data_IF_371054274092
#
_entry.id   IF_371054274092
#
_cell.length_a   1.000
_cell.length_b   1.000
_cell.length_c   1.000
_cell.angle_alpha   90.00
_cell.angle_beta   90.00
_cell.angle_gamma   90.00
#
_symmetry.space_group_name_H-M   'P 1'
#
loop_
_entity.id
_entity.type
_entity.pdbx_description
1 polymer ?
#
# COMPACT_ATOMS: atom_id res chain seq x y z
N UNK A 1 -15.83 -34.44 20.24
CA UNK A 1 -15.27 -33.58 19.46
C UNK A 1 -14.55 -33.18 18.36
N UNK A 2 -14.89 -32.65 17.01
CA UNK A 2 -14.53 -32.95 15.60
C UNK A 2 -13.28 -32.61 15.54
N UNK A 3 -12.33 -33.27 15.54
CA UNK A 3 -10.96 -33.31 15.22
C UNK A 3 -10.65 -32.60 13.95
N UNK A 4 -11.65 -32.32 12.66
CA UNK A 4 -11.30 -31.92 12.30
C UNK A 4 -11.83 -30.42 11.95
N UNK A 5 -12.72 -29.60 12.70
CA UNK A 5 -13.36 -28.32 12.53
C UNK A 5 -12.04 -28.03 13.76
N UNK A 6 -11.38 -28.47 14.85
CA UNK A 6 -10.46 -28.30 15.75
C UNK A 6 -8.91 -27.65 14.84
N UNK A 7 -9.00 -28.54 14.10
CA UNK A 7 -7.38 -28.56 12.83
C UNK A 7 -7.87 -27.39 12.14
N UNK A 8 -8.68 -26.88 11.28
CA UNK A 8 -9.44 -25.82 10.64
C UNK A 8 -9.46 -24.60 11.59
N UNK A 9 -9.73 -24.79 12.48
CA UNK A 9 -10.14 -23.48 13.11
C UNK A 9 -8.66 -22.68 13.57
N UNK A 10 -7.55 -24.04 13.97
CA UNK A 10 -6.85 -23.28 14.50
C UNK A 10 -5.73 -23.36 13.56
N UNK A 11 -5.91 -23.44 12.38
CA UNK A 11 -4.94 -23.01 10.57
C UNK A 11 -5.47 -21.66 10.71
N UNK A 12 -7.04 -21.14 10.60
CA UNK A 12 -7.12 -20.37 10.29
C UNK A 12 -6.82 -19.21 11.20
N UNK A 13 -6.71 -19.31 12.79
CA UNK A 13 -6.59 -18.52 13.45
C UNK A 13 -4.50 -18.11 13.28
N UNK A 14 -3.93 -19.30 13.50
CA UNK A 14 -2.46 -19.20 12.55
C UNK A 14 -2.17 -18.18 11.49
N UNK A 15 -2.52 -18.44 10.57
CA UNK A 15 -2.77 -17.51 9.22
C UNK A 15 -3.03 -16.21 9.52
N UNK A 16 -3.93 -15.87 10.29
CA UNK A 16 -4.83 -14.63 10.06
C UNK A 16 -3.57 -13.84 11.12
N UNK A 17 -3.83 -14.44 12.63
CA UNK A 17 -2.97 -13.83 13.70
C UNK A 17 -1.21 -13.78 13.01
N UNK A 18 -0.25 -14.50 12.31
CA UNK A 18 0.46 -14.60 11.74
C UNK A 18 0.37 -12.95 10.65
N UNK A 19 -0.53 -12.95 9.35
CA UNK A 19 -0.58 -12.37 8.65
C UNK A 19 -1.11 -10.70 9.49
N UNK A 20 -1.30 -10.79 10.21
CA UNK A 20 -2.05 -9.51 11.11
C UNK A 20 -0.87 -8.70 11.83
N UNK A 21 -0.53 -9.49 12.34
CA UNK A 21 1.03 -8.89 13.15
C UNK A 21 2.10 -8.67 12.32
N UNK A 22 2.59 -9.38 11.11
CA UNK A 22 3.48 -8.90 10.06
C UNK A 22 2.76 -7.74 9.55
N UNK A 23 2.12 -8.21 9.11
CA UNK A 23 1.44 -6.57 8.38
C UNK A 23 1.40 -5.15 9.30
N UNK A 24 0.78 -5.35 10.17
CA UNK A 24 0.94 -3.89 10.86
C UNK A 24 1.96 -3.71 11.97
N UNK A 25 2.88 -4.61 12.21
CA UNK A 25 3.71 -4.33 13.41
C UNK A 25 5.26 -4.95 12.82
N UNK A 26 5.83 -5.29 11.95
CA UNK A 26 6.93 -5.91 11.32
C UNK A 26 7.24 -4.81 10.83
N UNK A 27 6.65 -3.90 9.49
CA UNK A 27 7.36 -2.50 9.19
C UNK A 27 8.06 -3.04 8.00
N UNK A 28 8.13 -4.66 7.63
CA UNK A 28 8.71 -4.88 6.17
C UNK A 28 7.76 -5.45 5.42
N UNK A 29 6.72 -5.07 5.11
CA UNK A 29 6.10 -5.06 4.04
C UNK A 29 4.54 -5.59 4.55
N UNK A 30 3.59 -6.80 3.65
CA UNK A 30 2.78 -7.47 3.56
C UNK A 30 2.64 -8.59 3.86
N UNK A 31 1.76 -9.57 4.82
CA UNK A 31 1.85 -10.78 5.20
C UNK A 31 0.96 -11.09 3.69
N UNK A 32 0.90 -12.58 3.55
CA UNK A 32 0.54 -13.16 1.89
C UNK A 32 -1.10 -13.37 2.25
N UNK A 33 -1.83 -13.08 3.13
CA UNK A 33 -3.21 -12.50 3.30
C UNK A 33 -3.52 -11.21 2.98
N UNK A 34 -2.89 -10.82 3.11
CA UNK A 34 -3.33 -9.01 2.98
C UNK A 34 -2.69 -9.16 1.39
N UNK A 35 -1.36 -9.24 1.66
CA UNK A 35 -0.89 -8.91 -0.28
C UNK A 35 -2.37 -9.46 -1.36
N UNK A 36 -2.81 -11.01 -1.29
CA UNK A 36 -3.48 -11.34 -2.06
C UNK A 36 -4.76 -10.25 -2.40
N UNK A 37 -5.57 -10.19 -1.31
CA UNK A 37 -6.46 -9.50 -0.76
C UNK A 37 -5.60 -8.15 -1.48
N UNK A 38 -4.94 -7.28 -0.83
CA UNK A 38 -4.64 -6.11 -1.96
C UNK A 38 -4.64 -5.97 -3.47
N UNK A 39 -4.41 -7.11 -4.16
CA UNK A 39 -4.35 -7.25 -5.39
C UNK A 39 -5.47 -7.57 -5.70
N UNK A 40 -6.02 -7.98 -5.34
CA UNK A 40 -7.69 -8.88 -5.65
C UNK A 40 -8.18 -7.65 -5.58
N UNK A 41 -8.89 -6.90 -4.65
CA UNK A 41 -9.34 -5.44 -4.40
C UNK A 41 -8.59 -4.19 -5.35
N UNK A 42 -7.37 -4.40 -5.62
CA UNK A 42 -6.97 -3.36 -6.70
C UNK A 42 -8.06 -3.99 -7.94
N UNK A 43 -7.85 -5.09 -7.96
CA UNK A 43 -8.68 -5.78 -10.01
C UNK A 43 -10.22 -5.52 -9.85
N UNK A 44 -10.81 -5.15 -8.71
CA UNK A 44 -12.45 -5.09 -8.25
C UNK A 44 -12.39 -3.27 -9.02
N UNK A 45 -11.68 -2.67 -8.36
CA UNK A 45 -11.36 -1.43 -7.96
C UNK A 45 -10.98 -0.70 -9.85
N UNK A 46 -10.36 -1.63 -10.45
CA UNK A 46 -10.28 -0.94 -12.11
C UNK A 46 -11.04 -1.58 -12.58
N UNK A 47 -11.92 -2.58 -12.51
CA UNK A 47 -13.35 -3.08 -12.77
C UNK A 47 -14.25 -1.61 -13.30
N UNK A 48 -14.44 -1.12 -12.04
CA UNK A 48 -15.12 -0.63 -11.49
C UNK A 48 -14.47 1.26 -12.32
N UNK A 49 -13.88 1.84 -12.15
CA UNK A 49 -13.38 2.48 -13.09
C UNK A 49 -13.69 2.50 -14.45
N UNK A 50 -14.09 1.88 -14.94
CA UNK A 50 -14.22 1.26 -16.45
C UNK A 50 -15.59 1.72 -16.56
N UNK A 51 -16.46 1.92 -15.35
CA UNK A 51 -18.10 1.92 -15.55
C UNK A 51 -18.09 2.83 -14.89
N UNK A 52 -17.39 3.74 -13.62
CA UNK A 52 -17.94 5.12 -13.22
C UNK A 52 -16.74 5.88 -13.44
N UNK A 53 -15.85 5.17 -14.19
CA UNK A 53 -14.71 6.67 -14.32
C UNK A 53 -13.68 6.87 -13.44
N UNK A 54 -13.15 7.90 -13.74
CA UNK A 54 -11.27 7.57 -12.84
C UNK A 54 -11.74 8.13 -11.69
N UNK A 55 -12.62 9.06 -11.04
CA UNK A 55 -12.74 9.54 -9.73
C UNK A 55 -13.26 8.47 -8.77
N UNK A 56 -13.27 6.89 -9.11
CA UNK A 56 -12.97 6.13 -8.37
C UNK A 56 -11.87 5.79 -7.33
N UNK A 57 -11.02 5.88 -8.69
CA UNK A 57 -9.59 5.80 -7.98
C UNK A 57 -9.13 6.43 -6.59
N UNK A 58 -10.31 7.26 -6.72
CA UNK A 58 -9.67 8.44 -4.94
C UNK A 58 -10.24 7.49 -4.09
N UNK A 59 -11.48 6.59 -3.98
CA UNK A 59 -11.76 5.51 -2.95
C UNK A 59 -10.55 4.48 -2.75
N UNK A 60 -9.63 4.00 -4.07
CA UNK A 60 -8.53 2.52 -4.01
C UNK A 60 -8.40 2.52 -2.75
N UNK A 61 -7.29 2.98 -2.23
CA UNK A 61 -6.77 2.99 -1.05
C UNK A 61 -7.40 2.57 -0.01
N UNK A 62 -8.66 3.20 0.62
CA UNK A 62 -9.55 3.17 1.35
C UNK A 62 -10.03 1.67 1.39
N UNK A 63 -10.91 1.51 0.26
CA UNK A 63 -11.47 0.64 0.11
C UNK A 63 -10.31 -0.85 0.03
N UNK A 64 -9.08 -0.98 -0.25
CA UNK A 64 -7.86 -2.01 -0.53
C UNK A 64 -7.69 -2.31 1.47
N UNK A 65 -7.17 -1.04 2.02
CA UNK A 65 -7.31 -1.12 3.44
C UNK A 65 -8.72 -1.82 4.38
N UNK A 66 -9.41 -1.36 4.07
CA UNK A 66 -10.70 -2.14 4.70
C UNK A 66 -11.07 -3.35 4.20
N UNK A 67 -10.73 -3.79 3.25
CA UNK A 67 -11.03 -5.04 2.90
C UNK A 67 -9.58 -6.15 3.31
N UNK A 68 -8.66 -5.66 3.49
CA UNK A 68 -7.47 -6.45 4.33
C UNK A 68 -8.46 -6.43 5.40
N UNK A 69 -8.72 -5.23 6.71
CA UNK A 69 -8.54 -5.24 7.99
C UNK A 69 -10.23 -6.11 8.17
N UNK A 70 -11.32 -6.24 7.40
CA UNK A 70 -12.22 -7.23 7.14
C UNK A 70 -12.34 -8.70 6.57
N UNK A 71 -11.11 -8.67 6.15
CA UNK A 71 -10.40 -10.26 5.69
C UNK A 71 -9.73 -11.25 7.26
N UNK A 72 -8.98 -10.42 7.91
CA UNK A 72 -8.32 -10.47 8.95
C UNK A 72 -9.77 -10.87 10.11
N UNK A 73 -10.44 -10.14 10.16
CA UNK A 73 -11.61 -9.85 10.98
C UNK A 73 -12.58 -11.24 10.45
N UNK A 74 -12.74 -11.67 9.73
CA UNK A 74 -13.53 -13.00 9.16
C UNK A 74 -12.62 -13.98 9.47
N UNK A 75 -11.32 -14.05 9.17
CA UNK A 75 -10.64 -15.28 9.07
C UNK A 75 -10.16 -15.61 10.97
N UNK A 76 -9.91 -14.21 11.40
CA UNK A 76 -10.15 -14.68 13.40
C UNK A 76 -11.54 -14.83 13.70
N UNK A 77 -12.57 -14.70 13.58
CA UNK A 77 -13.84 -14.80 13.86
C UNK A 77 -14.62 -16.03 13.53
N UNK A 78 -14.32 -16.17 12.05
CA UNK A 78 -14.48 -17.61 11.64
C UNK A 78 -13.69 -19.38 12.43
N UNK A 79 -12.10 -18.74 12.29
CA UNK A 79 -11.38 -19.84 12.87
C UNK A 79 -11.73 -19.87 14.16
N UNK A 80 -12.09 -18.78 15.60
CA UNK A 80 -12.46 -18.89 16.67
C UNK A 80 -14.20 -19.46 16.62
N UNK A 81 -14.93 -19.60 16.03
CA UNK A 81 -16.37 -20.35 15.41
C UNK A 81 -16.19 -21.66 15.56
N UNK A 82 -15.37 -21.72 14.87
CA UNK A 82 -14.86 -23.57 14.50
C UNK A 82 -13.72 -24.40 15.26
N UNK A 83 -13.01 -23.51 16.16
CA UNK A 83 -12.62 -24.09 17.32
C UNK A 83 -14.06 -23.89 18.56
N UNK A 84 -14.43 -23.49 18.56
CA UNK A 84 -16.09 -23.40 19.72
C UNK A 84 -16.80 -24.42 18.80
N UNK A 85 -16.97 -24.84 17.98
CA UNK A 85 -18.01 -25.89 17.46
C UNK A 85 -17.25 -26.96 17.33
N UNK A 86 -15.83 -27.10 17.93
CA UNK A 86 -15.40 -28.71 17.47
C UNK A 86 -15.84 -29.30 18.78
N UNK A 87 -16.48 -28.95 19.81
CA UNK A 87 -16.74 -29.21 20.97
C UNK A 87 -18.73 -28.55 21.23
N UNK A 88 -19.69 -29.91 20.47
CA UNK A 88 -20.83 -29.52 21.00
C UNK A 88 -21.43 -28.87 22.14
N UNK A 89 -20.62 -29.56 23.50
CA UNK A 89 -20.96 -28.74 24.21
C UNK A 89 -20.07 -27.83 25.31
N UNK A 90 -19.26 -26.84 24.13
CA UNK A 90 -17.73 -25.96 24.57
C UNK A 90 -18.75 -24.98 25.09
N UNK A 91 -20.03 -24.56 25.19
CA UNK A 91 -20.83 -23.04 25.34
C UNK A 91 -22.15 -23.57 25.68
N UNK A 92 -22.53 -23.23 26.70
CA UNK A 92 -23.74 -23.20 27.26
C UNK A 92 -24.36 -22.12 27.79
N UNK A 93 -25.63 -22.11 28.29
CA UNK A 93 -26.18 -21.05 28.53
C UNK A 93 -26.11 -21.04 30.25
N UNK A 94 -26.92 -19.80 30.74
CA UNK A 94 -27.81 -20.50 32.17
C UNK A 94 -28.14 -21.42 32.86
N UNK A 95 -29.60 -21.76 31.95
CA UNK A 95 -29.93 -22.74 32.17
C UNK A 95 -29.58 -24.38 31.60
N UNK A 96 -28.14 -24.42 31.54
CA UNK A 96 -27.56 -25.86 31.04
C UNK A 96 -27.77 -26.36 29.78
N UNK A 97 -28.25 -25.48 28.87
CA UNK A 97 -28.90 -25.93 27.40
C UNK A 97 -27.37 -25.35 26.73
N UNK A 98 -27.03 -26.20 25.36
CA UNK A 98 -25.87 -26.24 24.68
C UNK A 98 -26.53 -25.21 23.07
N UNK A 99 -25.64 -24.65 23.28
CA UNK A 99 -25.65 -23.09 22.35
C UNK A 99 -26.10 -24.03 20.68
N UNK A 100 -26.75 -23.45 20.11
CA UNK A 100 -27.19 -23.50 18.84
C UNK A 100 -26.25 -22.56 17.89
N UNK A 101 -26.26 -22.81 16.53
CA UNK A 101 -25.17 -22.40 15.56
C UNK A 101 -25.13 -20.79 15.83
N UNK A 102 -26.20 -20.48 15.52
CA UNK A 102 -26.27 -18.56 15.79
C UNK A 102 -25.97 -18.64 16.97
N UNK A 103 -26.33 -18.91 18.06
CA UNK A 103 -25.78 -18.56 19.30
C UNK A 103 -24.30 -18.85 20.05
N UNK A 104 -23.43 -19.49 18.77
CA UNK A 104 -21.93 -20.13 19.02
C UNK A 104 -21.53 -18.61 18.02
N UNK A 105 -21.77 -18.30 17.20
CA UNK A 105 -21.79 -17.27 16.43
C UNK A 105 -21.52 -15.95 16.82
N UNK A 106 -22.49 -15.96 18.00
CA UNK A 106 -23.21 -14.64 18.73
C UNK A 106 -21.96 -14.80 20.14
N UNK A 107 -22.04 -15.75 20.57
CA UNK A 107 -20.66 -16.22 21.52
C UNK A 107 -19.53 -15.44 21.23
N UNK A 108 -19.08 -16.16 19.89
CA UNK A 108 -17.57 -15.19 19.45
C UNK A 108 -17.14 -14.28 19.32
N UNK A 109 -18.26 -13.29 18.53
CA UNK A 109 -18.54 -12.47 18.10
C UNK A 109 -18.48 -11.55 19.11
N UNK A 110 -18.99 -11.36 20.44
CA UNK A 110 -18.89 -10.67 21.77
C UNK A 110 -17.76 -10.96 22.53
N UNK A 111 -16.82 -11.92 22.20
CA UNK A 111 -15.53 -12.39 23.09
C UNK A 111 -14.72 -11.50 22.27
N UNK A 112 -14.55 -11.37 20.71
CA UNK A 112 -13.80 -11.00 19.71
C UNK A 112 -14.13 -9.61 20.25
N UNK A 113 -14.71 -9.01 20.51
CA UNK A 113 -15.23 -7.55 20.36
C UNK A 113 -15.09 -6.79 22.06
N UNK A 114 -14.67 -8.12 23.32
CA UNK A 114 -14.40 -8.10 24.57
C UNK A 114 -15.99 -7.08 25.11
N UNK A 115 -16.85 -7.49 24.46
CA UNK A 115 -18.25 -6.94 25.09
C UNK A 115 -18.84 -7.58 26.53
N UNK A 116 -18.45 -9.30 26.03
CA UNK A 116 -18.52 -10.22 27.14
C UNK A 116 -20.07 -10.29 28.03
N UNK A 117 -21.19 -10.41 26.91
CA UNK A 117 -22.79 -10.10 27.40
C UNK A 117 -23.12 -11.33 28.94
N UNK A 118 -22.54 -12.26 28.82
CA UNK A 118 -22.35 -13.57 29.81
C UNK A 118 -23.75 -14.58 29.82
N UNK A 119 -24.91 -13.91 28.75
CA UNK A 119 -25.97 -14.82 28.46
C UNK A 119 -25.55 -16.10 27.95
N UNK A 120 -24.29 -16.51 27.15
CA UNK A 120 -23.24 -17.63 27.02
C UNK A 120 -22.20 -17.76 27.48
N UNK A 121 -21.42 -18.94 28.58
CA UNK A 121 -20.63 -18.99 28.58
C UNK A 121 -19.78 -20.09 28.26
N UNK A 122 -18.53 -20.24 28.64
CA UNK A 122 -18.26 -21.58 27.69
C UNK A 122 -17.77 -22.78 29.37
N UNK A 123 -18.15 -23.93 28.75
CA UNK A 123 -18.76 -24.92 29.87
C UNK A 123 -17.12 -25.34 30.64
N UNK A 124 -15.81 -25.26 29.72
CA UNK A 124 -14.84 -26.29 30.66
C UNK A 124 -13.63 -25.12 30.78
N UNK A 125 -12.73 -25.27 31.10
CA UNK A 125 -11.45 -24.85 31.76
C UNK A 125 -11.00 -23.69 30.52
N UNK A 126 -10.65 -25.19 29.36
CA UNK A 126 -9.62 -24.88 28.13
C UNK A 126 -10.59 -23.65 27.86
N UNK A 127 -12.02 -23.92 27.26
CA UNK A 127 -12.84 -23.03 26.89
C UNK A 127 -12.46 -21.87 27.86
N UNK A 128 -12.99 -21.88 29.01
CA UNK A 128 -12.79 -20.70 29.42
C UNK A 128 -11.29 -19.86 29.20
N UNK A 129 -10.60 -20.54 29.24
CA UNK A 129 -8.41 -19.76 29.02
C UNK A 129 -9.06 -19.61 27.72
N UNK A 130 -8.99 -20.05 26.76
CA UNK A 130 -9.61 -19.61 25.43
C UNK A 130 -10.27 -18.35 25.02
N UNK A 131 -11.62 -18.39 25.95
CA UNK A 131 -12.19 -17.11 25.93
C UNK A 131 -11.90 -16.17 26.63
N UNK A 132 -10.92 -16.16 27.78
CA UNK A 132 -10.07 -14.89 27.95
C UNK A 132 -8.86 -14.42 27.38
N UNK A 133 -7.90 -15.42 26.95
CA UNK A 133 -7.20 -14.99 25.79
C UNK A 133 -7.96 -14.59 24.43
N UNK A 134 -8.84 -14.83 23.86
CA UNK A 134 -9.17 -13.86 22.60
C UNK A 134 -10.08 -13.28 23.27
N UNK A 135 -10.66 -13.10 23.90
CA UNK A 135 -10.95 -11.29 24.59
C UNK A 135 -10.07 -10.61 24.45
N UNK A 136 -9.10 -10.78 25.32
CA UNK A 136 -7.78 -9.85 25.42
C UNK A 136 -6.56 -9.83 23.97
N UNK A 137 -7.07 -10.77 22.92
CA UNK A 137 -6.57 -10.58 21.85
C UNK A 137 -7.58 -9.56 20.95
N UNK A 138 -8.94 -9.27 20.95
CA UNK A 138 -9.65 -8.70 20.53
C UNK A 138 -9.59 -7.53 20.60
N UNK A 139 -9.03 -6.89 22.05
CA UNK A 139 -8.55 -5.52 22.15
C UNK A 139 -7.27 -5.20 21.59
N UNK A 140 -6.05 -5.93 22.12
CA UNK A 140 -4.75 -5.91 21.15
C UNK A 140 -5.17 -5.98 19.40
N UNK A 141 -5.93 -6.25 19.25
CA UNK A 141 -6.91 -6.24 17.31
C UNK A 141 -7.01 -5.64 16.99
N UNK A 142 -8.04 -4.54 18.04
CA UNK A 142 -8.26 -2.95 17.48
C UNK A 142 -7.26 -1.96 17.44
N UNK A 143 -6.52 -2.52 18.95
CA UNK A 143 -5.28 -1.15 19.16
C UNK A 143 -4.35 -1.22 17.95
N UNK A 144 -4.40 -2.44 17.82
CA UNK A 144 -2.93 -2.41 16.75
C UNK A 144 -3.52 -1.90 15.39
N UNK A 145 -4.60 -2.46 14.99
CA UNK A 145 -5.39 -2.13 13.86
C UNK A 145 -5.85 -0.27 13.56
N UNK A 146 -5.88 0.39 14.66
CA UNK A 146 -6.07 1.56 14.78
C UNK A 146 -4.98 2.27 14.54
N UNK A 147 -3.74 1.60 15.58
CA UNK A 147 -2.28 2.80 15.29
C UNK A 147 -2.05 2.27 14.06
N UNK A 148 -2.17 1.11 13.11
CA UNK A 148 -1.56 1.07 11.71
C UNK A 148 -2.27 1.83 10.88
N UNK A 149 -3.89 2.27 11.22
CA UNK A 149 -4.43 3.10 10.35
C UNK A 149 -3.97 4.46 10.56
N UNK A 150 -3.38 5.14 11.10
CA UNK A 150 -2.80 6.24 11.53
C UNK A 150 -1.02 6.50 10.87
N UNK A 151 -0.72 5.19 11.24
CA UNK A 151 0.80 4.89 10.77
C UNK A 151 0.68 5.21 8.99
N UNK A 152 -0.33 4.10 8.22
CA UNK A 152 -1.06 4.43 7.14
C UNK A 152 -1.38 5.90 6.51
N UNK A 153 -1.96 6.59 7.59
CA UNK A 153 -2.59 7.99 7.00
C UNK A 153 -1.28 8.82 6.69
N UNK A 154 -0.74 8.60 8.04
CA UNK A 154 0.50 9.72 7.65
C UNK A 154 1.66 9.26 7.12
N UNK A 155 1.91 8.24 6.55
CA UNK A 155 2.41 7.83 5.03
C UNK A 155 1.84 8.58 4.25
N UNK A 156 0.57 8.00 4.07
CA UNK A 156 0.06 9.08 3.12
C UNK A 156 0.26 10.62 2.82
N UNK A 157 -0.18 11.31 3.95
CA UNK A 157 0.21 12.54 3.69
C UNK A 157 1.25 13.14 3.17
N UNK A 158 2.64 12.23 3.83
CA UNK A 158 3.88 12.53 3.15
C UNK A 158 4.10 11.88 1.46
N UNK A 159 3.37 11.19 1.10
CA UNK A 159 3.11 10.80 -0.27
C UNK A 159 2.61 12.05 -1.01
N UNK A 160 1.80 12.60 -0.66
CA UNK A 160 0.83 13.88 -1.06
C UNK A 160 1.65 15.32 -1.31
N UNK A 161 2.64 15.21 -0.18
CA UNK A 161 3.65 16.18 0.17
C UNK A 161 4.89 16.51 -0.85
N UNK A 162 4.51 15.03 -1.51
CA UNK A 162 5.94 14.78 -2.29
C UNK A 162 5.30 15.30 -3.68
N UNK A 163 4.40 14.97 -3.94
CA UNK A 163 3.79 14.72 -4.85
C UNK A 163 3.44 16.14 -5.08
N UNK A 164 2.93 16.88 -4.47
CA UNK A 164 2.68 18.27 -4.63
C UNK A 164 3.83 19.43 -4.28
N UNK A 165 4.81 19.02 -3.88
CA UNK A 165 6.26 19.80 -4.52
C UNK A 165 6.73 19.86 -5.30
N UNK A 166 6.66 18.54 -5.88
CA UNK A 166 7.43 18.43 -7.41
C UNK A 166 6.41 18.90 -8.39
N UNK A 167 5.37 18.99 -7.98
CA UNK A 167 4.22 19.79 -9.17
C UNK A 167 4.21 21.47 -8.93
N UNK A 168 4.93 21.71 -7.95
CA UNK A 168 4.91 23.40 -7.21
C UNK A 168 6.43 23.64 -8.16
N UNK A 169 7.54 22.69 -8.61
CA UNK A 169 8.83 22.92 -9.44
C UNK A 169 8.50 23.26 -10.64
N UNK A 170 7.21 22.67 -11.14
CA UNK A 170 7.04 22.34 -12.33
C UNK A 170 6.01 21.54 -13.05
N UNK A 171 5.19 21.76 -14.36
CA UNK A 171 4.57 21.19 -15.03
C UNK A 171 4.25 20.00 -15.54
N UNK A 172 5.71 20.09 -16.37
CA UNK A 172 6.40 19.31 -17.13
C UNK A 172 7.66 19.32 -16.72
N UNK A 173 8.78 17.84 -17.38
CA UNK A 173 9.74 18.12 -17.21
C UNK A 173 10.93 18.84 -17.52
N UNK A 174 10.59 19.33 -18.70
CA UNK A 174 11.10 20.53 -19.11
C UNK A 174 11.10 22.12 -18.47
N UNK A 175 10.16 22.21 -17.69
CA UNK A 175 9.51 23.29 -16.97
C UNK A 175 10.00 22.83 -15.47
N UNK A 176 10.14 22.02 -15.04
CA UNK A 176 11.00 21.46 -13.55
C UNK A 176 12.63 21.67 -13.88
N UNK A 177 13.18 21.26 -14.79
CA UNK A 177 14.61 21.90 -15.31
C UNK A 177 14.95 23.00 -15.37
N UNK A 178 13.88 23.61 -16.27
CA UNK A 178 14.56 25.37 -16.59
C UNK A 178 14.56 25.80 -15.07
N UNK A 179 13.41 25.50 -13.99
CA UNK A 179 13.28 26.20 -12.48
C UNK A 179 14.09 25.87 -12.01
N UNK A 180 14.73 24.77 -11.92
CA UNK A 180 16.09 24.43 -10.95
C UNK A 180 17.36 24.84 -11.42
N UNK A 181 17.59 25.15 -12.71
CA UNK A 181 18.59 25.99 -13.14
C UNK A 181 18.50 27.48 -12.94
N UNK A 182 17.55 27.99 -13.17
CA UNK A 182 16.85 29.47 -13.27
C UNK A 182 16.42 30.04 -11.32
N UNK A 183 16.39 29.12 -10.62
CA UNK A 183 16.46 29.34 -9.09
C UNK A 183 17.97 29.96 -8.57
N UNK A 184 17.77 30.93 -7.44
CA UNK A 184 19.00 31.39 -6.97
C UNK A 184 19.98 29.67 -6.51
N UNK A 185 21.17 29.96 -6.27
CA UNK A 185 22.03 28.74 -5.99
C UNK A 185 21.33 28.14 -4.76
N UNK A 186 21.49 29.02 -3.40
CA UNK A 186 20.31 28.49 -2.05
C UNK A 186 19.57 27.74 -1.84
N UNK A 187 18.50 28.94 -2.70
CA UNK A 187 17.16 27.89 -2.48
C UNK A 187 16.73 26.50 -3.63
N UNK A 188 17.98 26.44 -4.69
CA UNK A 188 18.39 25.17 -5.68
C UNK A 188 18.59 24.02 -4.79
N UNK A 189 20.02 24.41 -3.84
CA UNK A 189 20.48 23.59 -3.21
C UNK A 189 18.97 22.62 -2.03
N UNK A 190 18.32 24.02 -1.15
CA UNK A 190 17.22 23.68 -0.45
C UNK A 190 16.74 22.35 -1.20
N UNK A 191 16.05 23.34 -2.32
CA UNK A 191 15.19 22.57 -3.02
C UNK A 191 15.43 20.98 -3.70
N UNK A 192 16.31 20.48 -3.86
CA UNK A 192 17.21 19.37 -4.16
C UNK A 192 17.08 18.57 -3.15
N UNK A 193 17.97 18.75 -1.49
CA UNK A 193 17.87 18.47 -0.43
C UNK A 193 16.39 18.04 0.18
N UNK A 194 15.42 19.05 0.10
CA UNK A 194 14.21 18.78 0.60
C UNK A 194 13.37 17.45 -0.77
N UNK A 195 13.70 18.21 -1.52
CA UNK A 195 13.18 16.65 -2.10
C UNK A 195 13.66 15.03 -2.27
N UNK A 196 14.85 14.79 -2.20
CA UNK A 196 15.63 13.50 -1.83
C UNK A 196 15.07 12.93 -0.60
N UNK A 197 14.66 14.04 0.78
CA UNK A 197 14.49 13.87 2.33
C UNK A 197 12.91 13.25 2.01
N UNK A 198 11.89 13.95 1.02
CA UNK A 198 10.90 13.60 0.95
C UNK A 198 10.85 12.04 0.13
N UNK A 199 11.34 12.00 -0.60
CA UNK A 199 11.83 10.53 -1.41
C UNK A 199 12.16 9.60 -0.59
N UNK A 200 13.32 9.92 -0.07
CA UNK A 200 13.43 8.73 0.96
C UNK A 200 12.82 8.25 2.26
N UNK A 201 12.32 9.36 2.32
CA UNK A 201 10.29 9.13 3.45
C UNK A 201 9.51 8.64 3.05
N UNK A 202 9.49 8.82 1.64
CA UNK A 202 8.24 7.91 1.03
C UNK A 202 8.76 6.47 0.66
N UNK A 203 10.01 6.54 0.23
CA UNK A 203 10.39 5.03 -0.29
C UNK A 203 10.31 3.73 1.48
N UNK A 204 10.78 4.35 2.28
CA UNK A 204 10.55 4.06 3.57
C UNK A 204 9.12 3.64 3.92
N UNK A 205 7.81 4.56 4.29
CA UNK A 205 6.99 4.68 3.95
C UNK A 205 6.48 3.58 3.28
N UNK A 206 6.40 3.54 2.16
CA UNK A 206 6.50 2.69 0.84
C UNK A 206 6.69 0.85 1.52
N UNK A 207 7.55 1.20 1.50
CA UNK A 207 8.42 -0.60 2.26
C UNK A 207 7.79 -1.05 3.47
N UNK A 208 7.36 0.09 4.60
CA UNK A 208 6.62 -0.31 5.63
C UNK A 208 4.80 -0.70 5.55
N UNK A 209 4.67 0.17 4.61
CA UNK A 209 2.93 0.14 4.14
C UNK A 209 2.68 0.00 3.09
N UNK A 210 2.83 -0.98 2.30
CA UNK A 210 2.85 -1.40 0.74
C UNK A 210 0.97 -0.66 0.21
N UNK A 211 0.28 -0.92 1.32
CA UNK A 211 -1.20 -0.65 0.77
C UNK A 211 -1.16 1.39 0.36
N UNK A 212 0.02 2.09 0.78
CA UNK A 212 0.08 3.39 0.24
C UNK A 212 0.47 3.53 -1.22
N UNK A 213 1.00 2.04 -1.81
CA UNK A 213 0.99 2.16 -3.08
C UNK A 213 -0.69 2.49 -3.83
N UNK A 214 -2.06 1.67 -3.28
CA UNK A 214 -3.05 2.06 -3.76
C UNK A 214 -3.63 3.50 -3.56
N UNK A 215 -3.25 4.05 -2.80
CA UNK A 215 -3.55 5.26 -2.66
C UNK A 215 -3.63 6.55 -3.94
N UNK A 216 -4.60 6.18 -5.52
CA UNK A 216 -4.38 7.31 -6.22
C UNK A 216 -4.88 8.33 -6.12
N UNK A 217 -5.25 9.73 -7.23
CA UNK A 217 -5.64 10.25 -6.77
C UNK A 217 -5.85 10.82 -8.76
N UNK A 218 -7.05 10.93 -9.33
CA UNK A 218 -8.02 11.09 -10.31
C UNK A 218 -7.88 12.13 -10.71
N UNK A 219 -7.03 13.30 -9.85
CA UNK A 219 -6.58 14.56 -10.66
C UNK A 219 -5.80 14.11 -11.53
N UNK A 220 -4.56 15.06 -12.92
CA UNK A 220 -3.74 14.74 -12.94
C UNK A 220 -2.21 15.60 -12.01
N UNK A 221 -2.89 16.62 -11.55
CA UNK A 221 -2.00 17.65 -10.96
C UNK A 221 -1.85 17.00 -9.49
N UNK A 222 -2.66 16.48 -8.91
CA UNK A 222 -2.07 15.85 -7.34
C UNK A 222 -1.71 14.06 -7.34
N UNK A 223 -1.85 13.62 -8.77
CA UNK A 223 -1.09 12.45 -9.06
C UNK A 223 0.11 11.94 -8.79
N UNK A 224 0.71 11.33 -7.65
CA UNK A 224 2.14 10.63 -7.36
C UNK A 224 2.70 10.33 -8.93
N UNK A 225 2.10 9.38 -9.23
CA UNK A 225 2.83 8.47 -10.46
C UNK A 225 3.39 9.56 -11.26
N UNK A 226 2.50 10.60 -11.98
CA UNK A 226 2.66 11.76 -12.89
C UNK A 226 3.31 12.47 -12.42
N UNK A 227 3.69 12.96 -10.94
CA UNK A 227 4.75 14.14 -10.77
C UNK A 227 6.27 13.31 -10.18
N UNK A 228 6.05 12.11 -10.04
CA UNK A 228 7.36 11.08 -9.84
C UNK A 228 8.15 11.22 -11.49
N UNK A 229 6.87 10.51 -12.56
CA UNK A 229 7.31 10.67 -13.91
C UNK A 229 8.14 12.12 -14.49
N UNK A 230 7.48 13.03 -14.26
CA UNK A 230 8.27 14.47 -14.48
C UNK A 230 9.51 15.11 -13.73
N UNK A 231 9.42 14.59 -12.50
CA UNK A 231 11.22 14.39 -11.46
C UNK A 231 11.79 13.66 -12.27
N UNK A 232 11.73 12.58 -12.32
CA UNK A 232 12.61 11.23 -12.62
C UNK A 232 13.40 11.89 -14.67
N UNK A 233 12.40 12.55 -15.20
CA UNK A 233 12.34 12.87 -16.83
C UNK A 233 13.27 14.01 -16.74
N UNK A 234 13.11 14.85 -15.68
CA UNK A 234 13.21 16.33 -15.65
C UNK A 234 14.97 16.07 -14.91
N UNK A 235 15.35 15.37 -13.94
CA UNK A 235 16.87 15.07 -13.51
C UNK A 235 17.79 14.02 -14.64
N UNK A 236 17.27 13.84 -15.70
CA UNK A 236 17.46 12.94 -16.72
C UNK A 236 17.94 14.21 -17.67
N UNK A 237 17.25 15.32 -18.12
CA UNK A 237 17.17 16.36 -18.59
C UNK A 237 18.68 17.23 -18.18
N UNK A 238 18.73 17.40 -16.97
CA UNK A 238 19.65 17.83 -16.17
C UNK A 238 21.06 17.37 -15.94
N UNK A 239 20.68 16.04 -15.87
CA UNK A 239 22.30 14.98 -15.90
C UNK A 239 22.88 14.86 -17.30
N UNK A 240 22.08 14.73 -18.22
CA UNK A 240 22.09 14.47 -19.72
C UNK A 240 22.60 15.60 -20.69
N UNK A 241 21.63 16.46 -20.91
CA UNK A 241 21.31 17.76 -21.48
C UNK A 241 22.26 18.68 -21.29
N UNK A 242 22.21 18.73 -20.39
CA UNK A 242 23.36 20.01 -19.30
C UNK A 242 24.80 19.65 -19.00
N UNK A 243 25.99 19.45 -20.08
CA UNK A 243 27.14 18.87 -19.49
C UNK A 243 27.92 19.77 -18.29
N UNK A 244 27.89 21.11 -18.63
CA UNK A 244 28.33 22.13 -17.25
C UNK A 244 27.23 22.43 -16.27
N UNK A 245 25.94 21.50 -15.36
CA UNK A 245 25.17 21.25 -14.66
C UNK A 245 26.51 22.06 -13.27
N UNK A 246 26.23 22.74 -12.41
CA UNK A 246 26.86 23.15 -11.35
C UNK A 246 26.06 22.56 -10.12
N UNK A 247 24.73 21.93 -10.50
CA UNK A 247 24.41 20.74 -9.34
C UNK A 247 24.41 19.43 -9.51
N UNK A 248 25.31 18.67 -10.28
CA UNK A 248 25.31 17.51 -10.92
C UNK A 248 25.91 16.76 -9.60
N UNK A 249 26.30 16.96 -8.68
CA UNK A 249 26.45 15.73 -7.58
C UNK A 249 25.36 15.60 -6.61
N UNK A 250 24.93 17.03 -6.58
CA UNK A 250 23.64 16.79 -5.43
C UNK A 250 22.49 16.17 -6.56
N UNK A 251 22.41 16.44 -7.86
CA UNK A 251 21.17 15.24 -8.62
C UNK A 251 21.51 13.95 -8.77
N UNK A 252 22.91 13.65 -8.64
CA UNK A 252 22.93 12.50 -8.61
C UNK A 252 22.68 11.79 -7.50
N UNK A 253 22.51 12.40 -6.21
CA UNK A 253 22.42 12.01 -4.88
C UNK A 253 21.05 11.72 -4.49
N UNK A 254 20.09 12.81 -5.55
CA UNK A 254 18.84 12.56 -5.26
C UNK A 254 18.06 12.04 -6.31
N UNK A 255 18.81 10.98 -7.98
CA UNK A 255 18.87 10.70 -8.56
C UNK A 255 19.17 8.80 -8.06
N UNK A 256 20.02 8.69 -7.29
CA UNK A 256 20.13 7.11 -6.26
C UNK A 256 19.16 7.21 -5.23
N UNK A 257 18.40 8.14 -4.45
CA UNK A 257 17.00 7.78 -3.84
C UNK A 257 16.30 7.15 -4.46
N UNK A 258 15.77 8.44 -6.05
CA UNK A 258 14.53 7.94 -6.98
C UNK A 258 14.94 6.51 -7.06
N UNK A 259 16.25 6.09 -7.57
CA UNK A 259 16.65 4.31 -8.04
C UNK A 259 16.14 3.90 -6.97
N UNK A 260 16.56 3.44 -6.16
CA UNK A 260 16.18 2.59 -4.66
C UNK A 260 14.73 2.71 -4.88
N UNK A 261 14.26 3.60 -4.73
CA UNK A 261 12.51 3.74 -5.11
C UNK A 261 11.97 3.06 -6.13
N UNK A 262 12.55 3.14 -7.51
CA UNK A 262 11.75 2.99 -8.53
C UNK A 262 12.30 1.52 -8.45
N UNK A 263 13.40 0.63 -7.81
CA UNK A 263 13.50 -0.57 -8.02
C UNK A 263 12.98 -1.79 -6.75
N UNK A 264 12.63 -0.72 -5.99
CA UNK A 264 11.67 -1.21 -4.48
C UNK A 264 10.29 -1.48 -5.10
N UNK A 265 9.81 -0.46 -5.90
CA UNK A 265 8.42 -0.63 -7.22
C UNK A 265 8.19 -1.90 -7.87
N UNK A 266 9.96 -1.93 -8.70
CA UNK A 266 9.68 -2.98 -9.66
C UNK A 266 9.57 -4.18 -8.63
N UNK A 267 10.49 -4.57 -8.05
CA UNK A 267 10.51 -5.83 -7.02
C UNK A 267 9.20 -6.41 -6.38
N UNK A 268 8.41 -5.19 -5.81
CA UNK A 268 7.18 -5.83 -5.01
C UNK A 268 5.82 -5.20 -5.61
N UNK A 269 6.08 -4.85 -6.84
CA UNK A 269 4.73 -4.75 -7.73
C UNK A 269 5.07 -4.94 -9.17
N UNK A 270 5.82 -5.57 -9.64
CA UNK A 270 6.35 -6.24 -11.13
C UNK A 270 5.15 -6.55 -11.63
N UNK A 271 4.34 -7.40 -11.37
CA UNK A 271 2.84 -7.97 -11.46
C UNK A 271 2.32 -7.24 -12.29
N UNK A 272 1.91 -5.72 -11.68
CA UNK A 272 0.92 -4.80 -12.19
C UNK A 272 1.96 -4.06 -13.33
N UNK A 273 3.04 -3.75 -12.86
CA UNK A 273 3.77 -3.13 -13.64
C UNK A 273 3.61 -3.50 -15.24
N UNK A 274 3.88 -5.12 -15.33
CA UNK A 274 4.73 -5.39 -16.66
C UNK A 274 3.46 -5.73 -17.96
N UNK A 275 2.29 -5.64 -17.41
CA UNK A 275 0.64 -5.37 -18.23
C UNK A 275 0.75 -4.58 -19.16
N UNK A 276 2.10 -3.60 -19.07
CA UNK A 276 1.72 -2.13 -20.13
C UNK A 276 3.10 -2.12 -21.50
N UNK A 277 3.94 -3.16 -21.11
CA UNK A 277 4.89 -3.68 -22.16
C UNK A 277 4.98 -3.15 -23.25
N UNK A 278 3.31 -3.52 -23.87
CA UNK A 278 3.36 -3.25 -25.23
C UNK A 278 2.47 -1.90 -25.58
N UNK A 279 2.52 -0.73 -24.66
CA UNK A 279 2.37 0.39 -25.27
C UNK A 279 3.13 1.13 -26.00
N UNK A 280 3.37 1.28 -27.43
CA UNK A 280 3.99 1.91 -28.62
C UNK A 280 4.41 3.04 -27.86
N UNK A 281 5.47 3.31 -27.72
CA UNK A 281 6.38 5.04 -27.24
C UNK A 281 5.84 5.72 -28.32
N UNK A 282 4.97 6.19 -28.46
CA UNK A 282 4.41 7.94 -28.91
C UNK A 282 5.28 9.27 -28.87
N UNK A 283 6.56 8.89 -27.81
CA UNK A 283 7.22 9.89 -27.47
C UNK A 283 8.53 9.64 -27.93
N UNK A 284 8.76 10.65 -28.80
CA UNK A 284 10.63 10.46 -29.05
C UNK A 284 11.24 10.89 -28.12
N UNK A 285 12.23 10.46 -27.42
CA UNK A 285 13.06 11.05 -26.69
C UNK A 285 14.28 11.40 -26.72
N UNK A 286 14.87 12.78 -26.56
CA UNK A 286 16.29 13.00 -26.41
C UNK A 286 17.02 12.20 -26.69
N UNK A 287 17.82 11.81 -27.50
CA UNK A 287 18.84 10.51 -28.16
C UNK A 287 20.06 11.23 -27.05
N UNK A 288 20.72 10.19 -26.28
CA UNK A 288 21.93 10.51 -25.24
C UNK A 288 23.03 9.83 -25.80
N UNK A 289 24.18 10.45 -25.56
CA UNK A 289 25.43 10.19 -26.19
C UNK A 289 26.24 9.02 -25.91
N UNK A 290 25.98 8.11 -24.59
CA UNK A 290 26.38 6.99 -24.43
C UNK A 290 24.92 5.67 -24.46
N UNK A 291 25.21 4.67 -24.70
CA UNK A 291 24.57 3.65 -25.05
C UNK A 291 24.54 2.74 -24.11
N UNK A 292 24.95 2.48 -22.62
CA UNK A 292 24.99 2.28 -21.34
C UNK A 292 24.08 3.09 -20.36
N UNK A 293 23.94 4.70 -20.55
CA UNK A 293 23.52 5.39 -20.06
C UNK A 293 21.86 5.40 -20.89
N UNK A 294 21.97 4.98 -21.96
CA UNK A 294 20.06 4.79 -22.57
C UNK A 294 19.36 3.76 -22.10
N UNK A 295 20.47 2.58 -22.03
CA UNK A 295 19.55 1.43 -21.08
C UNK A 295 19.27 1.36 -19.88
N UNK A 296 19.96 2.00 -19.03
CA UNK A 296 19.45 2.49 -17.59
C UNK A 296 18.43 3.64 -18.01
N UNK A 297 18.40 4.66 -18.73
CA UNK A 297 16.92 5.24 -18.81
C UNK A 297 15.97 4.86 -19.49
N UNK A 298 16.02 3.42 -20.47
CA UNK A 298 15.00 2.88 -20.94
C UNK A 298 14.37 2.22 -19.46
N UNK A 299 15.41 1.12 -19.10
CA UNK A 299 14.56 0.74 -17.64
C UNK A 299 14.29 1.43 -16.85
N UNK A 300 14.16 2.24 -16.45
CA UNK A 300 13.55 3.63 -15.62
C UNK A 300 12.16 3.85 -15.96
N UNK A 301 12.69 4.30 -17.23
CA UNK A 301 11.08 4.68 -18.28
C UNK A 301 10.23 3.68 -18.07
N UNK A 302 10.58 2.32 -18.33
CA UNK A 302 9.30 1.16 -18.34
C UNK A 302 8.88 0.92 -16.98
N UNK A 303 9.75 1.14 -15.53
CA UNK A 303 9.08 1.44 -14.65
C UNK A 303 8.26 2.65 -14.08
N UNK A 304 8.25 3.26 -14.68
CA UNK A 304 7.71 4.85 -14.26
C UNK A 304 6.39 4.87 -15.12
N UNK A 305 6.55 3.96 -16.23
CA UNK A 305 5.21 4.28 -16.96
C UNK A 305 4.67 2.84 -16.67
N UNK A 306 5.34 1.77 -15.93
CA UNK A 306 4.46 0.86 -15.19
C UNK A 306 3.47 1.42 -14.24
N UNK A 307 3.61 2.72 -13.33
CA UNK A 307 3.42 3.23 -12.46
C UNK A 307 2.13 4.09 -12.99
N UNK A 308 2.49 5.32 -14.06
CA UNK A 308 1.10 5.98 -14.18
C UNK A 308 0.52 5.80 -14.90
N UNK A 309 0.57 4.50 -15.60
CA UNK A 309 -0.11 3.49 -16.75
C UNK A 309 -1.16 2.59 -15.97
N UNK A 310 -0.70 2.19 -14.95
CA UNK A 310 -1.33 1.87 -13.95
C UNK A 310 -3.00 2.08 -13.68
N UNK A 311 -2.63 4.12 -13.71
CA UNK A 311 -3.84 4.93 -13.50
C UNK A 311 -4.66 5.25 -14.49
N UNK A 312 -4.15 4.58 -16.08
CA UNK A 312 -4.48 4.87 -17.14
C UNK A 312 -4.17 6.58 -17.46
N UNK A 313 -2.71 6.95 -17.09
CA UNK A 313 -2.16 8.25 -17.75
C UNK A 313 -1.09 7.80 -18.88
N UNK A 314 -0.81 8.28 -20.00
CA UNK A 314 0.27 8.35 -20.60
C UNK A 314 1.53 9.50 -21.00
N UNK A 315 2.81 8.91 -21.64
CA UNK A 315 3.61 9.88 -21.65
C UNK A 315 3.41 10.95 -22.29
N UNK A 316 2.24 11.51 -22.66
CA UNK A 316 1.60 13.00 -23.12
C UNK A 316 0.84 13.33 -22.36
N UNK A 317 0.86 12.70 -20.52
CA UNK A 317 0.21 13.23 -19.71
C UNK A 317 1.59 13.84 -18.70
N UNK A 318 2.71 13.57 -19.05
CA UNK A 318 3.73 13.76 -18.37
C UNK A 318 4.70 15.17 -19.14
N UNK A 319 4.42 15.41 -20.18
CA UNK A 319 4.75 16.08 -21.13
C UNK A 319 4.38 17.34 -21.67
N UNK A 320 2.78 16.92 -21.73
CA UNK A 320 1.82 18.52 -22.24
C UNK A 320 1.59 19.01 -21.00
N UNK A 321 0.92 20.14 -20.76
CA UNK A 321 0.57 21.63 -19.85
C UNK A 321 -0.67 20.84 -19.98
N UNK A 322 -1.40 20.35 -18.80
CA UNK A 322 -2.72 19.55 -19.19
C UNK A 322 -3.92 20.87 -18.09
#
# INVERSE_FOLDING_TARGET
MSGILLFIGIILLVIAIHDFFFTTLSGSGTGFVSRNISILSDKIIQVCVKVFGQKTYNYNGLFVNLMILFSWLLLIWGGLFLVFSSNPEAITNSSGKVANFWERLYFTSYTLSTLGMGDFTPSTAIFKMLTGAFSFFGFIFFTSSMTYFLSVASALVNKRTLSKSIYHLGKTPREIAKNILNFDSSFTYQQISELQNLIDKHAVNHHAYPVVHFYRQSKKRDSFSINIARLDEAISILLYAEEENKYREELKVLRSSLSDFLEDMEKNFASNLLIQKNAENSYSFPTLHSKDDEKELQKRRNIVQGLFGSENYTWDDIFNKS
#
